data_IF_698069813368
#
_entry.id   IF_698069813368
#
_cell.length_a   1.000
_cell.length_b   1.000
_cell.length_c   1.000
_cell.angle_alpha   90.00
_cell.angle_beta   90.00
_cell.angle_gamma   90.00
#
_symmetry.space_group_name_H-M   'P 1'
#
loop_
_entity.id
_entity.type
_entity.pdbx_description
1 polymer ?
#
# COMPACT_ATOMS: atom_id res chain seq x y z
N UNK A 1 12.03 1.16 -26.03
CA UNK A 1 11.27 -0.04 -25.21
C UNK A 1 11.91 0.62 -24.41
N UNK A 2 11.67 0.71 -22.95
CA UNK A 2 12.46 0.76 -21.46
C UNK A 2 12.77 -0.37 -20.92
N UNK A 3 13.31 -1.36 -20.57
CA UNK A 3 13.29 -2.58 -19.66
C UNK A 3 12.57 -2.34 -18.65
N UNK A 4 11.90 -2.77 -18.05
CA UNK A 4 11.27 -2.83 -16.89
C UNK A 4 11.52 -3.92 -16.34
N UNK A 5 12.67 -3.69 -15.60
CA UNK A 5 13.33 -4.63 -14.28
C UNK A 5 12.12 -4.99 -13.29
N UNK A 6 11.67 -6.33 -13.31
CA UNK A 6 11.09 -6.83 -11.98
C UNK A 6 12.32 -6.25 -10.76
N UNK A 7 12.02 -5.56 -10.25
CA UNK A 7 13.00 -4.99 -9.03
C UNK A 7 12.35 -6.15 -7.89
N UNK A 8 13.00 -7.05 -8.00
CA UNK A 8 12.49 -8.29 -6.49
C UNK A 8 12.75 -7.71 -5.50
N UNK A 9 11.56 -7.37 -4.51
CA UNK A 9 11.38 -6.98 -3.43
C UNK A 9 12.39 -7.25 -2.48
N UNK A 10 12.88 -6.17 -1.65
CA UNK A 10 14.04 -6.80 -0.55
C UNK A 10 13.29 -7.91 0.40
N UNK A 11 13.87 -8.69 0.97
CA UNK A 11 13.43 -9.68 1.90
C UNK A 11 12.62 -8.60 3.20
N UNK A 12 13.94 -7.61 3.35
CA UNK A 12 13.08 -6.71 4.34
C UNK A 12 11.67 -6.05 3.77
N UNK A 13 11.69 -5.79 2.14
CA UNK A 13 10.22 -4.79 2.23
C UNK A 13 9.18 -6.27 2.39
N UNK A 14 9.89 -7.32 1.51
CA UNK A 14 8.91 -8.70 2.03
C UNK A 14 8.48 -9.07 3.42
N UNK A 15 9.06 -9.27 4.17
CA UNK A 15 8.95 -9.24 5.67
C UNK A 15 8.16 -8.27 6.11
N UNK A 16 8.15 -6.97 5.94
CA UNK A 16 6.91 -5.56 6.12
C UNK A 16 6.04 -6.09 5.22
N UNK A 17 5.72 -5.92 4.39
CA UNK A 17 4.54 -6.47 3.37
C UNK A 17 3.64 -7.75 3.48
N UNK A 18 4.06 -8.53 4.72
CA UNK A 18 4.16 -9.92 5.43
C UNK A 18 2.83 -9.52 6.47
N UNK A 19 3.16 -8.77 7.13
CA UNK A 19 2.42 -8.23 8.62
C UNK A 19 1.02 -7.69 7.59
N UNK A 20 0.89 -7.37 6.48
CA UNK A 20 -0.60 -7.38 6.04
C UNK A 20 -1.25 -8.24 5.34
N UNK A 21 -0.80 -9.94 5.42
CA UNK A 21 -1.64 -11.00 4.80
C UNK A 21 -2.12 -11.63 5.86
N UNK A 22 -2.18 -11.78 6.84
CA UNK A 22 -2.19 -12.62 7.91
C UNK A 22 -4.07 -13.34 7.75
N UNK A 23 -4.26 -12.45 7.30
CA UNK A 23 -6.18 -13.49 6.63
C UNK A 23 -5.77 -13.39 4.98
N UNK A 24 -5.45 -13.08 4.77
CA UNK A 24 -4.85 -13.08 2.42
C UNK A 24 -4.44 -13.91 2.29
N UNK A 25 -5.03 -14.62 1.50
CA UNK A 25 -4.07 -15.54 0.57
C UNK A 25 -3.39 -14.90 -0.14
N UNK A 26 -2.25 -14.73 -0.31
CA UNK A 26 -1.69 -13.67 -0.96
C UNK A 26 -0.23 -13.26 -0.82
N UNK A 27 0.78 -13.30 -2.01
CA UNK A 27 2.30 -12.94 -1.14
C UNK A 27 2.49 -11.44 -0.82
N UNK A 28 3.63 -11.17 -0.43
CA UNK A 28 4.02 -9.43 -0.84
C UNK A 28 3.92 -8.94 -2.44
N UNK A 29 4.36 -9.70 -3.15
CA UNK A 29 4.47 -9.46 -4.77
C UNK A 29 3.31 -9.47 -4.91
N UNK A 30 2.32 -10.10 -4.83
CA UNK A 30 0.80 -9.77 -5.51
C UNK A 30 0.26 -9.00 -4.92
N UNK A 31 0.13 -8.43 -3.14
CA UNK A 31 0.03 -7.54 -2.49
C UNK A 31 0.52 -6.19 -2.93
N UNK A 32 0.99 -6.31 -3.13
CA UNK A 32 2.41 -4.77 -3.81
C UNK A 32 1.90 -4.71 -5.17
N UNK A 33 1.56 -5.70 -5.94
CA UNK A 33 1.01 -5.78 -7.54
C UNK A 33 -0.55 -4.82 -7.59
N UNK A 34 -1.27 -5.37 -6.37
CA UNK A 34 -2.10 -4.89 -6.33
C UNK A 34 -2.40 -3.32 -6.22
N UNK A 35 -1.42 -2.80 -5.17
CA UNK A 35 -1.68 -1.79 -5.04
C UNK A 35 -0.92 -0.67 -6.13
N UNK A 36 -0.16 -1.15 -6.74
CA UNK A 36 -0.02 -0.67 -8.04
C UNK A 36 -0.51 -0.37 -9.16
N UNK A 37 -1.56 -1.35 -9.32
CA UNK A 37 -2.69 -1.52 -10.04
C UNK A 37 -2.24 -2.84 -11.30
N UNK A 38 -1.27 -2.97 -10.64
CA UNK A 38 -0.51 -4.42 -11.83
C UNK A 38 -1.40 -5.43 -11.70
N UNK A 39 -2.24 -6.09 -11.02
CA UNK A 39 -3.24 -6.64 -10.92
C UNK A 39 -4.43 -7.04 -11.77
N UNK A 40 -4.78 -8.10 -12.43
CA UNK A 40 -6.07 -7.95 -12.37
C UNK A 40 -7.14 -8.64 -11.51
N UNK A 41 -6.90 -8.66 -10.13
CA UNK A 41 -8.30 -9.36 -9.53
C UNK A 41 -8.72 -8.54 -8.69
N UNK A 42 -10.29 -8.91 -8.02
CA UNK A 42 -11.07 -7.99 -8.14
C UNK A 42 -11.50 -7.51 -6.41
N UNK A 43 -10.71 -8.65 -5.94
CA UNK A 43 -10.73 -8.41 -4.34
C UNK A 43 -9.48 -9.35 -3.99
N UNK A 44 -8.57 -8.53 -3.18
CA UNK A 44 -8.80 -7.17 -2.28
C UNK A 44 -8.57 -6.56 -3.42
N UNK A 45 -9.72 -5.25 -3.36
CA UNK A 45 -9.28 -4.12 -4.15
C UNK A 45 -8.14 -2.97 -3.85
N UNK A 46 -7.56 -2.32 -4.15
CA UNK A 46 -6.76 -0.94 -4.45
C UNK A 46 -6.59 -0.03 -2.70
N UNK A 47 -7.46 0.49 -2.81
CA UNK A 47 -8.29 0.94 -1.75
C UNK A 47 -8.02 0.05 -0.58
N UNK A 48 -8.64 -1.32 -0.30
CA UNK A 48 -8.60 -1.72 1.21
C UNK A 48 -7.18 -2.22 1.74
N UNK A 49 -6.20 -2.24 0.27
CA UNK A 49 -4.84 -2.84 0.28
C UNK A 49 -4.07 -1.77 0.99
N UNK A 50 -4.25 -0.91 0.32
CA UNK A 50 -3.75 0.39 1.07
C UNK A 50 -4.14 1.05 2.53
N UNK A 51 -5.11 0.67 2.68
CA UNK A 51 -6.06 0.53 4.20
C UNK A 51 -4.88 -0.19 5.43
N UNK A 52 -5.49 -1.41 4.62
CA UNK A 52 -4.66 -2.55 5.30
C UNK A 52 -3.40 -2.65 5.33
N UNK A 53 -2.10 -1.46 4.65
CA UNK A 53 -0.88 -1.16 4.33
C UNK A 53 -0.54 -0.39 5.94
N UNK A 54 -1.81 0.73 5.72
CA UNK A 54 -1.51 2.21 6.90
C UNK A 54 -1.56 1.62 8.40
N UNK A 55 -2.55 0.75 8.48
CA UNK A 55 -2.76 0.37 10.08
C UNK A 55 -2.32 -1.21 10.28
N UNK A 56 -1.39 -1.46 9.33
CA UNK A 56 -0.19 -2.63 9.99
C UNK A 56 0.93 -2.72 9.86
N UNK A 57 1.49 -1.57 9.04
CA UNK A 57 2.97 -0.70 8.98
C UNK A 57 3.04 0.13 9.22
N UNK A 58 4.17 0.82 9.90
CA UNK A 58 4.68 2.25 10.27
C UNK A 58 4.89 3.26 8.78
N UNK A 59 4.19 4.25 8.80
CA UNK A 59 4.80 5.23 7.66
C UNK A 59 6.31 5.03 7.02
N UNK A 60 6.93 5.07 7.89
CA UNK A 60 8.60 5.33 7.58
C UNK A 60 8.81 4.22 6.81
N UNK A 61 8.30 3.05 6.76
CA UNK A 61 8.53 1.91 6.39
C UNK A 61 7.89 1.56 5.34
N UNK A 62 6.49 2.07 5.04
CA UNK A 62 5.73 2.27 3.77
C UNK A 62 6.31 3.04 2.83
N UNK A 63 6.83 4.45 2.89
CA UNK A 63 7.25 4.93 2.11
C UNK A 63 8.90 4.44 1.27
N UNK A 64 9.34 3.39 2.33
CA UNK A 64 10.86 2.88 1.42
C UNK A 64 10.21 2.02 0.10
N UNK A 65 8.66 1.30 0.61
CA UNK A 65 8.11 0.54 -0.35
C UNK A 65 7.43 1.06 -1.42
N UNK A 66 6.64 1.77 -1.14
CA UNK A 66 6.00 2.55 -2.20
C UNK A 66 5.85 3.84 -2.03
N UNK A 67 5.91 4.55 -3.28
CA UNK A 67 6.10 6.19 -3.66
C UNK A 67 4.78 6.59 -2.50
N UNK A 68 4.63 7.65 -2.05
CA UNK A 68 3.83 8.26 -1.41
C UNK A 68 2.71 8.89 -2.31
N UNK A 69 3.12 9.35 -3.11
CA UNK A 69 2.20 10.01 -4.41
C UNK A 69 0.79 8.76 -4.66
N UNK A 70 1.13 7.91 -4.69
CA UNK A 70 0.39 6.43 -5.10
C UNK A 70 -0.59 6.52 -3.83
N UNK A 71 -0.23 6.60 -2.54
CA UNK A 71 -0.75 6.22 -1.82
C UNK A 71 -1.46 7.38 -1.49
N UNK A 72 -1.55 8.61 -1.76
CA UNK A 72 -2.31 9.95 -2.02
C UNK A 72 -3.37 9.66 -3.36
N UNK A 73 -3.23 9.05 -4.34
CA UNK A 73 -3.83 8.64 -5.20
C UNK A 73 -5.01 7.92 -5.23
N UNK A 74 -4.54 7.34 -4.40
CA UNK A 74 -5.81 5.96 -3.92
C UNK A 74 -6.39 6.54 -2.52
N UNK A 75 -5.95 7.32 -1.75
CA UNK A 75 -6.16 8.10 -0.73
C UNK A 75 -8.13 8.22 -0.69
N UNK A 76 -8.50 8.50 -1.31
CA UNK A 76 -10.18 8.84 -1.50
C UNK A 76 -10.63 7.45 -1.54
N UNK A 77 -10.52 6.55 -2.16
CA UNK A 77 -10.51 5.22 -1.88
C UNK A 77 -10.41 4.07 -0.54
N UNK A 78 -9.28 4.63 -0.41
CA UNK A 78 -8.99 3.67 0.82
C UNK A 78 -9.64 4.18 2.38
N UNK A 79 -9.80 5.47 2.57
CA UNK A 79 -9.99 6.26 3.71
C UNK A 79 -11.38 5.98 4.26
N UNK A 80 -12.32 5.13 3.32
CA UNK A 80 -13.44 4.64 3.74
C UNK A 80 -13.14 3.38 4.76
N UNK A 81 -12.13 2.63 4.43
CA UNK A 81 -11.86 1.23 4.79
C UNK A 81 -10.48 1.39 6.12
N UNK A 82 -9.95 2.83 6.43
CA UNK A 82 -9.42 3.06 7.90
C UNK A 82 -10.42 2.99 9.17
N UNK A 83 -9.98 2.42 9.83
CA UNK A 83 -10.78 2.35 11.03
C UNK A 83 -10.11 3.37 12.23
N UNK A 84 -8.89 3.59 12.53
CA UNK A 84 -8.09 4.58 13.61
C UNK A 84 -8.43 6.11 12.59
N UNK A 85 -8.80 7.16 13.51
CA UNK A 85 -9.15 8.20 13.11
C UNK A 85 -7.66 9.11 13.00
N UNK A 86 -6.47 8.70 13.94
CA UNK A 86 -5.46 9.41 14.33
C UNK A 86 -4.46 8.93 12.41
N UNK A 87 -4.90 7.53 11.59
CA UNK A 87 -4.67 7.42 10.71
C UNK A 87 -5.23 8.30 9.40
N UNK A 88 -6.15 8.62 9.49
CA UNK A 88 -6.76 9.25 8.82
C UNK A 88 -6.62 10.53 8.83
N UNK A 89 -6.94 11.00 9.61
CA UNK A 89 -5.95 12.44 10.10
C UNK A 89 -4.50 12.82 9.43
N UNK A 90 -3.36 11.93 9.73
CA UNK A 90 -1.94 11.97 8.81
C UNK A 90 -2.41 11.71 7.78
N UNK A 91 -2.87 11.13 7.12
CA UNK A 91 -3.13 10.70 5.40
C UNK A 91 -3.91 12.26 4.88
N UNK A 92 -4.65 12.84 5.69
CA UNK A 92 -5.57 13.31 4.98
C UNK A 92 -4.52 15.43 5.13
N UNK A 93 -3.66 15.31 5.64
CA UNK A 93 -2.49 15.70 6.06
C UNK A 93 -1.42 15.86 4.87
N UNK A 94 -0.88 14.33 4.99
CA UNK A 94 0.62 14.15 4.19
C UNK A 94 -0.09 14.15 2.39
N UNK A 95 -1.29 14.17 2.08
CA UNK A 95 -1.71 13.90 0.73
C UNK A 95 -2.27 15.64 0.66
N UNK A 96 -2.35 16.27 1.79
CA UNK A 96 -2.47 17.94 1.03
C UNK A 96 -0.85 18.48 1.02
N UNK A 97 0.04 17.73 1.39
CA UNK A 97 1.51 19.00 1.31
C UNK A 97 1.95 18.05 0.30
N UNK A 98 1.88 16.53 -0.24
CA UNK A 98 2.67 15.71 -1.20
C UNK A 98 1.69 16.07 -2.57
N UNK A 99 0.58 16.48 -2.47
CA UNK A 99 0.06 17.23 -4.02
C UNK A 99 -0.02 18.65 -4.31
#
# INVERSE_FOLDING_TARGET
>A
MTNMEKSELSEEHKRTLKQCLWDLNLTPEEFLAIIEGRSTRKWPERGFCVARLLESVNWFKIVKIIDPRILCGLWGDARKFVRFKEIKEGMDFACRILQ
#
